data_IF_229440116079
#
_entry.id   IF_229440116079
#
_cell.length_a   1.000
_cell.length_b   1.000
_cell.length_c   1.000
_cell.angle_alpha   90.00
_cell.angle_beta   90.00
_cell.angle_gamma   90.00
#
_symmetry.space_group_name_H-M   'P 1'
#
loop_
_entity.id
_entity.type
_entity.pdbx_description
1 polymer ?
#
# COMPACT_ATOMS: atom_id res chain seq x y z
N UNK A 1 3.67 13.51 1.17
CA UNK A 1 3.88 12.26 1.01
C UNK A 1 5.02 11.25 -0.24
N UNK A 2 4.79 11.87 -1.16
CA UNK A 2 6.25 11.64 -2.12
C UNK A 2 7.23 12.30 -2.07
N UNK A 3 7.32 13.24 -1.27
CA UNK A 3 9.01 13.72 -0.97
C UNK A 3 9.11 13.05 -0.14
N UNK A 4 8.22 12.64 1.50
CA UNK A 4 9.04 11.80 2.58
C UNK A 4 9.33 10.43 2.49
N UNK A 5 8.40 9.96 1.48
CA UNK A 5 8.88 8.67 0.89
C UNK A 5 10.16 8.72 0.13
N UNK A 6 10.58 9.90 -0.48
CA UNK A 6 11.86 9.19 -1.17
C UNK A 6 13.23 10.16 -0.43
N UNK A 7 12.68 10.88 0.66
CA UNK A 7 14.33 11.71 1.49
C UNK A 7 14.11 9.77 2.59
N UNK A 8 13.03 8.99 2.56
CA UNK A 8 13.55 7.62 3.15
C UNK A 8 13.89 6.88 2.03
N UNK A 9 13.97 7.05 1.04
CA UNK A 9 14.68 5.88 0.10
C UNK A 9 14.10 5.02 -0.53
N UNK A 10 12.99 5.13 -0.13
CA UNK A 10 11.38 4.21 -0.46
C UNK A 10 11.14 4.47 -2.19
N UNK A 11 11.39 5.85 -2.40
CA UNK A 11 11.41 6.47 -3.83
C UNK A 11 12.61 7.16 -4.71
N UNK A 12 12.26 7.24 -5.89
CA UNK A 12 13.76 8.00 -6.49
C UNK A 12 13.97 9.21 -5.73
N UNK A 13 15.54 9.70 -5.33
CA UNK A 13 15.63 11.15 -4.82
C UNK A 13 15.77 12.12 -5.59
N UNK A 14 14.83 11.80 -6.74
CA UNK A 14 14.43 13.22 -7.28
C UNK A 14 13.75 14.14 -6.72
N UNK A 15 12.55 13.12 -5.97
CA UNK A 15 11.19 14.14 -5.03
C UNK A 15 11.65 14.58 -3.60
N UNK A 16 13.28 14.00 -3.24
CA UNK A 16 13.10 14.46 -2.06
C UNK A 16 14.26 15.75 -2.27
N UNK A 17 13.32 16.71 -3.04
CA UNK A 17 14.23 18.26 -2.93
C UNK A 17 13.09 19.18 -2.62
N UNK A 18 13.34 20.82 -1.56
CA UNK A 18 12.46 21.37 -1.45
C UNK A 18 13.15 22.75 -2.00
N UNK A 19 11.84 23.26 -2.32
CA UNK A 19 12.22 24.86 -2.62
C UNK A 19 12.55 25.63 -1.38
N UNK A 20 13.56 26.11 -1.23
CA UNK A 20 14.03 27.24 0.11
C UNK A 20 12.84 28.37 0.51
N UNK A 21 12.52 28.76 -0.44
CA UNK A 21 11.17 30.20 -0.22
C UNK A 21 10.29 29.50 0.29
N UNK A 22 9.60 28.58 -0.36
CA UNK A 22 8.60 28.00 0.03
C UNK A 22 8.39 26.95 0.98
N UNK A 23 9.44 26.43 1.34
CA UNK A 23 9.64 24.84 1.94
C UNK A 23 8.34 23.80 1.54
N UNK A 24 8.24 23.70 0.11
CA UNK A 24 7.73 22.58 -0.39
C UNK A 24 8.34 21.88 -1.97
N UNK A 25 8.24 20.61 -1.91
CA UNK A 25 8.76 19.96 -3.13
C UNK A 25 7.94 20.45 -3.98
N UNK A 26 8.45 21.10 -4.85
CA UNK A 26 8.11 21.73 -6.05
C UNK A 26 7.38 19.87 -7.56
N UNK A 27 8.59 19.38 -7.04
CA UNK A 27 8.74 18.20 -7.79
C UNK A 27 7.72 17.33 -7.56
N UNK A 28 7.13 17.00 -6.24
CA UNK A 28 6.40 16.17 -5.63
C UNK A 28 5.26 16.54 -6.24
N UNK A 29 4.94 17.94 -5.92
CA UNK A 29 3.55 18.69 -6.41
C UNK A 29 3.08 18.50 -7.81
N UNK A 30 4.38 19.04 -8.76
CA UNK A 30 3.87 18.50 -10.22
C UNK A 30 3.67 17.09 -10.96
N UNK A 31 4.30 16.30 -9.87
CA UNK A 31 3.99 14.68 -10.43
C UNK A 31 2.53 13.87 -9.78
N UNK A 32 2.20 14.54 -8.61
CA UNK A 32 0.85 14.57 -7.72
C UNK A 32 -0.42 15.25 -8.98
N UNK A 33 -0.01 16.54 -9.19
CA UNK A 33 -0.49 16.93 -10.22
C UNK A 33 -0.95 16.59 -11.42
N UNK A 34 -0.10 16.01 -12.44
CA UNK A 34 0.11 14.66 -13.21
C UNK A 34 -0.92 13.79 -12.84
N UNK A 35 -0.66 13.13 -11.99
CA UNK A 35 -1.34 12.11 -11.41
C UNK A 35 -3.08 12.04 -11.22
N UNK A 36 -3.45 13.36 -10.70
CA UNK A 36 -4.25 13.57 -10.62
C UNK A 36 -5.13 14.13 -11.98
N UNK A 37 -4.40 14.93 -12.97
CA UNK A 37 -4.75 15.01 -14.40
C UNK A 37 -5.25 13.48 -15.31
N UNK A 38 -4.34 12.80 -14.94
CA UNK A 38 -4.44 11.50 -15.57
C UNK A 38 -5.43 10.77 -14.98
N UNK A 39 -6.00 10.76 -13.26
CA UNK A 39 -7.41 10.53 -12.85
C UNK A 39 -8.56 10.97 -13.44
N UNK A 40 -8.66 12.00 -13.75
CA UNK A 40 -9.72 13.02 -14.37
C UNK A 40 -10.14 12.52 -15.61
N UNK A 41 -8.70 12.91 -16.58
CA UNK A 41 -8.63 12.25 -17.93
C UNK A 41 -8.99 11.00 -18.31
N UNK A 42 -9.34 9.90 -17.18
CA UNK A 42 -9.86 8.89 -17.15
C UNK A 42 -10.96 8.26 -16.42
N UNK A 43 -11.62 9.39 -15.78
CA UNK A 43 -12.61 9.15 -15.15
C UNK A 43 -14.20 9.67 -16.01
N UNK A 44 -15.26 8.47 -16.46
CA UNK A 44 -16.48 9.39 -17.18
C UNK A 44 -17.36 9.95 -16.26
N UNK A 45 -17.14 9.51 -14.81
CA UNK A 45 -17.84 10.11 -14.43
C UNK A 45 -17.43 10.57 -12.62
N UNK A 46 -17.67 11.64 -12.33
CA UNK A 46 -17.57 11.76 -10.59
C UNK A 46 -17.98 10.81 -9.70
N UNK A 47 -18.93 9.72 -9.83
CA UNK A 47 -19.61 8.69 -9.01
C UNK A 47 -18.14 7.61 -9.14
N UNK A 48 -17.90 7.47 -10.08
CA UNK A 48 -16.56 6.69 -10.16
C UNK A 48 -15.72 6.87 -9.85
N UNK A 49 -15.23 7.79 -9.86
CA UNK A 49 -14.24 8.49 -9.46
C UNK A 49 -13.73 8.46 -7.99
N UNK A 50 -14.54 8.14 -7.29
CA UNK A 50 -15.40 8.82 -5.71
C UNK A 50 -15.13 7.10 -5.41
N UNK A 51 -15.67 6.03 -5.76
CA UNK A 51 -15.55 4.95 -6.06
C UNK A 51 -14.09 4.51 -5.99
N UNK A 52 -13.24 4.79 -6.92
CA UNK A 52 -11.74 4.43 -6.80
C UNK A 52 -11.15 5.00 -5.72
N UNK A 53 -11.54 6.39 -5.31
CA UNK A 53 -10.57 7.16 -4.56
C UNK A 53 -11.02 6.78 -2.81
N UNK A 54 -12.55 5.79 -2.88
CA UNK A 54 -12.48 5.17 -1.45
C UNK A 54 -12.20 3.77 -1.51
N UNK A 55 -12.21 3.16 -2.45
CA UNK A 55 -11.27 2.14 -2.03
C UNK A 55 -9.61 2.43 -1.86
N UNK A 56 -9.29 2.62 -2.32
CA UNK A 56 -7.94 3.46 -2.12
C UNK A 56 -7.26 3.70 -0.73
N UNK A 57 -8.62 4.69 0.23
CA UNK A 57 -8.53 4.71 1.08
C UNK A 57 -9.06 3.55 2.34
N UNK A 58 -9.80 2.34 1.73
CA UNK A 58 -10.01 1.97 2.22
C UNK A 58 -8.35 1.04 2.35
N UNK A 59 -7.83 0.83 1.26
CA UNK A 59 -6.49 -0.06 1.38
C UNK A 59 -5.60 0.52 1.65
N UNK A 60 -5.47 1.92 1.65
CA UNK A 60 -4.75 2.86 2.59
C UNK A 60 -4.65 2.88 3.85
N UNK A 61 -5.39 2.76 4.70
CA UNK A 61 -5.98 1.99 6.16
C UNK A 61 -5.57 1.10 6.57
N UNK A 62 -5.24 -0.34 5.76
CA UNK A 62 -5.18 -1.14 5.90
C UNK A 62 -3.65 -1.70 6.74
N UNK A 63 -2.64 -0.67 6.53
CA UNK A 63 -1.55 -0.42 6.55
C UNK A 63 -1.85 0.06 8.23
N UNK A 64 -2.06 0.83 8.91
CA UNK A 64 -1.95 1.18 10.05
C UNK A 64 -2.72 0.17 11.24
N UNK A 65 -3.97 -1.61 11.11
CA UNK A 65 -3.55 -2.08 11.50
C UNK A 65 -2.76 -3.52 11.82
N UNK A 66 -1.77 -3.64 10.46
CA UNK A 66 -0.94 -4.06 9.95
C UNK A 66 0.39 -3.55 10.95
N UNK A 67 0.97 -2.47 10.50
CA UNK A 67 1.97 -1.82 11.46
C UNK A 67 1.48 -1.91 13.29
N UNK A 68 0.17 -1.89 13.31
CA UNK A 68 0.53 -1.81 14.88
C UNK A 68 0.54 -3.41 15.95
N UNK A 69 0.32 -4.41 14.53
CA UNK A 69 -0.16 -6.13 14.91
C UNK A 69 1.85 -6.39 14.91
N UNK A 70 2.25 -5.95 14.01
CA UNK A 70 3.62 -5.78 13.54
C UNK A 70 4.61 -5.22 14.70
N UNK A 71 4.54 -4.17 15.17
CA UNK A 71 5.14 -3.27 15.93
C UNK A 71 4.94 -3.33 17.41
N UNK A 72 3.68 -3.55 17.59
CA UNK A 72 2.60 -4.00 19.25
C UNK A 72 2.28 -4.90 19.55
N UNK A 73 2.92 -6.35 19.97
CA UNK A 73 2.15 -7.26 19.53
C UNK A 73 1.09 -7.81 20.44
N UNK A 74 0.74 -7.09 21.66
CA UNK A 74 -0.33 -6.64 22.62
C UNK A 74 -1.63 -6.27 21.91
N UNK A 75 -1.58 -5.21 21.15
CA UNK A 75 -2.77 -4.97 19.91
C UNK A 75 -3.06 -5.53 19.13
N UNK A 76 -2.09 -6.73 18.42
CA UNK A 76 -2.38 -7.53 17.65
C UNK A 76 -4.12 -8.20 17.19
N UNK A 77 -4.61 -8.45 18.17
CA UNK A 77 -5.74 -8.94 18.66
C UNK A 77 -6.83 -7.50 17.86
N UNK A 78 -6.11 -6.56 18.51
CA UNK A 78 -7.25 -5.30 18.17
C UNK A 78 -6.57 -4.72 16.57
N UNK A 79 -5.49 -4.86 16.01
CA UNK A 79 -5.25 -4.61 14.42
C UNK A 79 -6.53 -5.87 14.20
N UNK A 80 -5.72 -6.72 14.16
CA UNK A 80 -6.58 -7.80 13.38
C UNK A 80 -8.30 -7.89 13.34
N UNK A 81 -9.00 -7.40 13.94
CA UNK A 81 -10.44 -6.94 14.34
C UNK A 81 -10.56 -6.08 13.02
N UNK A 82 -9.78 -4.61 13.47
CA UNK A 82 -10.01 -3.81 12.40
C UNK A 82 -9.98 -3.65 10.84
N UNK A 83 -8.36 -4.63 10.78
CA UNK A 83 -7.98 -5.24 9.98
C UNK A 83 -8.81 -5.99 8.81
N UNK A 84 -9.71 -6.86 9.78
CA UNK A 84 -10.59 -7.74 9.10
C UNK A 84 -12.05 -7.03 8.17
N UNK A 85 -12.33 -5.64 9.14
CA UNK A 85 -13.31 -4.85 9.26
C UNK A 85 -13.01 -4.00 7.68
N UNK A 86 -12.32 -3.58 7.85
CA UNK A 86 -11.32 -2.99 6.68
C UNK A 86 -11.43 -3.48 5.38
N UNK A 87 -11.15 -5.16 5.36
CA UNK A 87 -11.57 -6.27 4.23
C UNK A 87 -12.90 -6.35 3.91
N UNK A 88 -13.61 -6.67 4.92
CA UNK A 88 -15.37 -6.72 4.21
C UNK A 88 -15.89 -5.37 3.94
N UNK A 89 -15.15 -4.16 4.36
CA UNK A 89 -15.75 -2.88 3.69
C UNK A 89 -15.04 -2.60 2.20
N UNK A 90 -14.20 -3.27 1.38
CA UNK A 90 -13.56 -3.58 0.21
C UNK A 90 -14.96 -3.83 -1.03
N UNK A 91 -16.03 -5.65 0.32
CA UNK A 91 -16.83 -5.80 -0.95
C UNK A 91 -17.81 -4.82 -0.70
N UNK A 92 -17.89 -3.44 -0.73
CA UNK A 92 -19.00 -2.31 -0.94
C UNK A 92 -18.84 -1.76 -2.15
N UNK A 93 -17.14 -1.90 -2.49
CA UNK A 93 -16.86 -1.77 -3.88
C UNK A 93 -17.55 -2.51 -5.15
N UNK A 94 -17.95 -2.03 -6.18
CA UNK A 94 -17.87 -2.42 -6.98
C UNK A 94 -17.45 -3.53 -8.01
N UNK A 95 -17.74 -4.56 -8.26
CA UNK A 95 -16.08 -5.26 -8.75
C UNK A 95 -15.48 -5.31 -9.77
N UNK A 96 -16.01 -4.42 -10.15
CA UNK A 96 -15.44 -3.65 -11.67
C UNK A 96 -14.10 -2.80 -11.00
N UNK A 97 -14.57 -1.84 -10.53
CA UNK A 97 -13.81 -0.99 -9.56
C UNK A 97 -12.56 -1.48 -8.57
N UNK A 98 -13.07 -2.78 -8.23
CA UNK A 98 -12.12 -3.24 -7.40
C UNK A 98 -10.96 -4.06 -8.26
N UNK A 99 -11.47 -4.98 -9.37
CA UNK A 99 -10.79 -5.04 -10.76
C UNK A 99 -9.29 -3.64 -10.77
N UNK A 100 -10.14 -2.96 -11.25
CA UNK A 100 -9.54 -1.86 -12.08
C UNK A 100 -8.15 -1.26 -10.99
N UNK A 101 -8.86 -1.30 -9.54
CA UNK A 101 -7.81 -1.21 -8.21
C UNK A 101 -6.96 -2.12 -8.15
N UNK A 102 -7.04 -3.13 -8.15
CA UNK A 102 -5.90 -4.30 -8.13
C UNK A 102 -5.13 -4.55 -9.28
N UNK A 103 -5.12 -3.77 -10.50
CA UNK A 103 -4.67 -3.82 -11.63
C UNK A 103 -3.49 -2.59 -11.47
N UNK A 104 -4.33 -1.09 -11.00
CA UNK A 104 -3.41 -0.20 -10.84
C UNK A 104 -2.21 -0.31 -9.11
N UNK A 105 -2.49 -0.92 -8.35
CA UNK A 105 -1.75 -1.92 -7.04
C UNK A 105 -0.75 -2.65 -8.25
N UNK A 106 -1.28 -3.81 -8.36
CA UNK A 106 -0.31 -4.37 -9.12
C UNK A 106 1.19 -3.44 -9.82
N UNK A 107 0.53 -2.53 -10.79
CA UNK A 107 1.42 -1.35 -11.51
C UNK A 107 2.48 -0.61 -10.86
N UNK A 108 1.46 -0.32 -9.77
CA UNK A 108 2.75 0.57 -8.66
C UNK A 108 3.57 -0.29 -8.27
N UNK A 109 3.07 -1.49 -7.30
CA UNK A 109 4.12 -2.73 -6.38
C UNK A 109 5.03 -3.09 -7.73
N UNK A 110 4.33 -3.21 -9.14
CA UNK A 110 5.91 -3.59 -10.07
C UNK A 110 6.94 -2.09 -10.44
N UNK A 111 6.72 -1.10 -10.22
CA UNK A 111 7.03 0.05 -10.34
C UNK A 111 8.17 -0.23 -9.12
N UNK A 112 7.76 -0.02 -8.11
CA UNK A 112 7.92 -0.19 -6.72
C UNK A 112 9.83 -1.09 -6.87
N UNK A 113 8.82 -2.48 -7.01
CA UNK A 113 10.17 -3.85 -7.19
C UNK A 113 11.12 -3.43 -8.57
N UNK A 114 10.56 -2.66 -9.12
CA UNK A 114 11.77 -2.23 -10.12
C UNK A 114 13.05 -1.68 -10.04
N UNK A 115 12.08 -0.40 -9.13
CA UNK A 115 13.47 0.71 -8.00
C UNK A 115 13.79 -0.03 -7.14
N UNK A 116 13.94 -1.50 -6.39
CA UNK A 116 14.37 -1.70 -5.47
C UNK A 116 15.06 -2.80 -5.65
N UNK A 117 14.92 -3.58 -6.97
CA UNK A 117 15.34 -4.96 -7.70
C UNK A 117 17.17 -4.77 -7.10
N UNK A 118 18.07 -4.07 -7.57
CA UNK A 118 19.29 -3.71 -7.63
C UNK A 118 19.51 -3.73 -5.74
N UNK A 119 18.61 -3.38 -4.99
CA UNK A 119 19.37 -3.16 -3.45
C UNK A 119 18.95 -4.61 -3.03
N UNK A 120 17.61 -5.34 -3.10
CA UNK A 120 16.66 -6.12 -2.24
C UNK A 120 17.04 -8.12 -2.88
N UNK A 121 17.02 -7.99 -4.00
CA UNK A 121 17.76 -8.79 -4.64
C UNK A 121 15.79 -9.44 -5.61
N UNK A 122 15.58 -10.07 -6.59
CA UNK A 122 14.85 -10.67 -6.83
C UNK A 122 13.73 -11.32 -5.81
N UNK A 123 14.28 -12.08 -5.26
CA UNK A 123 13.66 -13.69 -4.11
C UNK A 123 13.10 -12.97 -3.13
N UNK A 124 14.13 -11.94 -2.25
CA UNK A 124 13.40 -11.36 -1.22
C UNK A 124 12.37 -10.25 -1.71
N UNK A 125 12.40 -9.55 -2.52
CA UNK A 125 11.13 -9.00 -3.33
C UNK A 125 9.88 -9.10 -2.92
N UNK A 126 9.85 -10.71 -4.08
CA UNK A 126 8.76 -11.69 -4.24
C UNK A 126 8.46 -11.49 -2.98
N UNK A 127 8.99 -12.45 -1.73
CA UNK A 127 9.07 -12.43 -0.53
C UNK A 127 8.12 -11.62 0.14
N UNK A 128 8.53 -10.08 -0.22
CA UNK A 128 7.41 -8.78 0.67
C UNK A 128 6.36 -8.58 -0.30
N UNK A 129 6.35 -8.53 -1.70
CA UNK A 129 5.58 -7.91 -2.33
C UNK A 129 4.23 -9.03 -2.43
N UNK A 130 4.32 -10.33 -3.00
CA UNK A 130 3.54 -11.30 -2.70
C UNK A 130 2.39 -11.30 -2.21
N UNK A 131 2.88 -11.27 -0.89
CA UNK A 131 1.63 -11.97 0.19
C UNK A 131 0.32 -10.85 -0.08
N UNK A 132 0.55 -9.65 -0.30
CA UNK A 132 -0.48 -8.61 -0.47
C UNK A 132 -0.76 -8.29 -1.84
N UNK A 133 -0.42 -8.84 -2.99
CA UNK A 133 -1.14 -8.85 -4.19
C UNK A 133 -1.56 -9.93 -4.27
N UNK A 134 -1.21 -11.07 -3.49
CA UNK A 134 -2.34 -12.37 -3.46
C UNK A 134 -3.52 -11.92 -2.55
N UNK A 135 -3.06 -11.14 -1.64
CA UNK A 135 -4.30 -10.51 -0.29
C UNK A 135 -5.26 -10.11 -1.46
N UNK A 136 -4.99 -8.93 -1.97
CA UNK A 136 -6.20 -8.25 -2.82
C UNK A 136 -6.46 -8.81 -4.31
N UNK A 137 -5.76 -9.94 -4.85
CA UNK A 137 -6.31 -10.77 -5.88
C UNK A 137 -7.04 -11.58 -5.39
N UNK A 138 -7.18 -12.38 -4.10
CA UNK A 138 -8.30 -13.03 -3.80
C UNK A 138 -9.65 -12.38 -3.27
N UNK A 139 -9.17 -11.13 -2.56
CA UNK A 139 -10.71 -10.57 -1.96
C UNK A 139 -11.46 -9.89 -2.94
N UNK A 140 -10.65 -9.46 -4.66
CA UNK A 140 -11.22 -8.76 -5.50
C UNK A 140 -12.65 -9.22 -6.13
N UNK A 141 -12.09 -10.69 -6.28
CA UNK A 141 -13.40 -11.85 -6.89
C UNK A 141 -14.63 -12.44 -6.38
N UNK A 142 -14.25 -12.21 -4.91
CA UNK A 142 -15.17 -12.71 -3.94
C UNK A 142 -16.38 -11.56 -3.62
N UNK A 143 -17.14 -11.91 -3.87
CA UNK A 143 -18.88 -12.07 -3.20
C UNK A 143 -19.02 -12.17 -1.84
N UNK A 144 -18.42 -13.04 -1.09
CA UNK A 144 -18.85 -13.73 0.26
C UNK A 144 -18.05 -13.43 1.20
N UNK A 145 -18.58 -11.79 2.21
CA UNK A 145 -18.12 -11.98 3.06
C UNK A 145 -17.80 -12.50 3.83
N UNK A 146 -17.95 -13.78 4.36
CA UNK A 146 -16.97 -14.69 4.84
C UNK A 146 -15.82 -15.34 4.53
N UNK A 147 -16.06 -15.55 3.15
CA UNK A 147 -14.84 -15.72 2.42
C UNK A 147 -13.53 -14.72 2.65
N UNK A 148 -14.08 -13.30 2.27
CA UNK A 148 -12.81 -12.10 2.75
C UNK A 148 -12.30 -12.24 4.10
N UNK A 149 -13.63 -12.46 4.67
CA UNK A 149 -12.83 -12.64 6.52
C UNK A 149 -11.99 -13.45 6.59
N UNK A 150 -12.07 -14.51 6.18
CA UNK A 150 -11.35 -15.89 5.99
C UNK A 150 -9.99 -15.27 5.72
N UNK A 151 -10.21 -14.73 4.18
CA UNK A 151 -8.51 -14.16 3.55
C UNK A 151 -7.91 -13.41 4.50
N UNK A 152 -8.78 -12.23 5.06
CA UNK A 152 -8.45 -11.57 5.51
C UNK A 152 -7.50 -11.61 6.73
N UNK A 153 -8.19 -12.40 7.67
CA UNK A 153 -7.30 -13.08 9.15
C UNK A 153 -6.39 -14.05 8.28
N UNK A 154 -6.21 -14.89 7.48
CA UNK A 154 -4.84 -15.19 7.17
C UNK A 154 -3.98 -14.93 6.60
N UNK A 155 -4.20 -13.34 6.12
CA UNK A 155 -3.07 -12.21 5.49
C UNK A 155 -2.42 -11.66 6.73
N UNK A 156 -3.72 -11.06 7.85
CA UNK A 156 -3.05 -10.31 8.65
C UNK A 156 -2.45 -11.34 9.58
N UNK A 157 -2.53 -12.44 9.62
CA UNK A 157 -1.80 -13.05 10.68
C UNK A 157 -0.33 -13.53 10.08
N UNK A 158 -0.24 -13.91 8.32
CA UNK A 158 0.73 -14.06 8.20
C UNK A 158 1.66 -13.09 8.13
N UNK A 159 1.12 -11.91 7.71
CA UNK A 159 2.40 -10.54 7.67
C UNK A 159 2.34 -9.78 8.91
N UNK A 160 1.46 -10.13 10.21
CA UNK A 160 2.08 -9.97 11.81
C UNK A 160 2.85 -10.89 12.25
N UNK A 161 3.39 -12.17 11.67
CA UNK A 161 4.43 -13.03 12.12
C UNK A 161 5.71 -12.70 12.32
N UNK A 162 6.34 -13.35 13.60
CA UNK A 162 7.22 -12.81 14.26
C UNK A 162 8.44 -13.28 13.31
N UNK A 163 8.31 -14.44 12.40
CA UNK A 163 9.73 -14.31 11.18
C UNK A 163 9.03 -13.67 10.28
N UNK A 164 8.13 -13.24 9.62
CA UNK A 164 8.16 -12.42 8.69
C UNK A 164 8.13 -11.17 8.96
N UNK A 165 7.98 -10.48 10.42
CA UNK A 165 8.34 -9.24 10.48
C UNK A 165 10.04 -9.21 10.55
N UNK A 166 10.57 -9.61 10.85
CA UNK A 166 12.08 -10.41 11.34
C UNK A 166 12.64 -9.79 9.82
N UNK A 167 12.09 -10.71 9.17
CA UNK A 167 12.53 -10.92 7.55
C UNK A 167 12.32 -9.00 7.01
N UNK A 168 11.02 -8.95 6.90
CA UNK A 168 11.18 -7.65 6.62
C UNK A 168 12.33 -6.03 7.55
N UNK A 169 12.62 -6.71 8.76
CA UNK A 169 13.47 -5.48 9.17
C UNK A 169 14.86 -6.09 8.33
N UNK A 170 15.70 -7.09 8.14
CA UNK A 170 16.34 -7.55 7.59
C UNK A 170 17.25 -7.13 6.17
N UNK A 171 15.10 -6.94 5.85
CA UNK A 171 15.76 -6.60 4.44
C UNK A 171 15.69 -4.61 3.87
N UNK A 172 15.46 -4.08 5.29
CA UNK A 172 15.14 -2.71 5.65
C UNK A 172 16.55 -1.79 4.76
N UNK A 173 16.14 -0.72 4.13
CA UNK A 173 17.30 0.06 4.11
C UNK A 173 17.72 1.06 5.51
N UNK A 174 19.27 0.33 5.53
CA UNK A 174 19.86 1.05 6.55
C UNK A 174 20.41 2.58 6.53
N UNK A 175 20.55 2.97 5.41
CA UNK A 175 20.54 4.13 4.98
C UNK A 175 19.47 5.26 4.98
N UNK A 176 18.04 4.66 5.70
CA UNK A 176 16.99 5.34 5.72
C UNK A 176 17.47 5.68 7.39
N UNK A 177 18.07 6.51 7.83
CA UNK A 177 18.02 7.01 9.24
C UNK A 177 16.98 8.14 9.33
N UNK A 178 15.78 7.22 10.08
CA UNK A 178 14.77 8.26 10.53
C UNK A 178 15.62 9.13 11.67
N UNK A 179 15.86 9.90 11.13
CA UNK A 179 16.29 11.31 12.10
C UNK A 179 14.98 11.82 13.05
N UNK A 180 14.76 11.49 14.20
CA UNK A 180 13.66 12.20 14.80
C UNK A 180 13.97 13.41 15.16
#
# INVERSE_FOLDING_TARGET
MLYAMSSEGQMPRYFAKITPIVNISRRSLLANFILSVIFLFFSDNWTGLMLVVTGFHIIGYMAAPVSMGALAPRTRLFGLVVFVVLTLLLNTVEIQTQINMSVILIVLMTIYASLEFRRIGIKNLLMLILPFIIFVCLTTPITNYFADAIVGVIFYWFVTDKRYVAFCRSTANEKNIIVD
#
